data_IF_801576742863
#
_entry.id   IF_801576742863
#
_cell.length_a   1.000
_cell.length_b   1.000
_cell.length_c   1.000
_cell.angle_alpha   90.00
_cell.angle_beta   90.00
_cell.angle_gamma   90.00
#
_symmetry.space_group_name_H-M   'P 1'
#
loop_
_entity.id
_entity.type
_entity.pdbx_description
1 polymer ?
#
# COMPACT_ATOMS: atom_id res chain seq x y z
N UNK A 1 16.25 8.75 19.30
CA UNK A 1 16.58 7.94 18.44
C UNK A 1 16.46 6.97 19.74
N UNK A 2 15.53 5.67 18.90
CA UNK A 2 15.18 4.36 19.71
C UNK A 2 16.39 3.53 20.03
N UNK A 3 16.72 2.97 21.22
CA UNK A 3 17.64 2.14 21.32
C UNK A 3 16.56 0.94 21.90
N UNK A 4 16.72 -0.35 21.58
CA UNK A 4 16.01 -1.76 22.27
C UNK A 4 16.58 -2.19 22.65
N UNK A 5 16.20 -3.14 23.70
CA UNK A 5 17.00 -4.65 24.36
C UNK A 5 16.66 -5.20 23.59
N UNK A 6 15.67 -5.81 22.56
CA UNK A 6 15.42 -6.95 21.87
C UNK A 6 15.22 -6.51 20.50
N UNK A 7 15.65 -7.34 19.73
CA UNK A 7 15.36 -6.76 18.04
C UNK A 7 13.22 -6.69 18.12
N UNK A 8 12.66 -6.03 17.12
CA UNK A 8 11.83 -5.14 17.25
C UNK A 8 11.53 -5.16 15.25
N UNK A 9 10.30 -5.81 15.08
CA UNK A 9 10.19 -5.50 13.81
C UNK A 9 9.56 -3.89 13.78
N UNK A 10 9.83 -3.45 12.61
CA UNK A 10 8.94 -2.65 12.08
C UNK A 10 7.37 -3.01 11.31
N UNK A 11 6.31 -1.99 11.39
CA UNK A 11 5.04 -2.01 10.90
C UNK A 11 4.90 -0.96 10.11
N UNK A 12 4.40 -1.43 8.86
CA UNK A 12 4.04 -0.81 7.54
C UNK A 12 2.25 -0.76 7.35
N UNK A 13 1.80 -0.37 6.53
CA UNK A 13 0.57 -0.14 6.27
C UNK A 13 0.69 0.03 4.79
N UNK A 14 -0.15 -1.09 4.03
CA UNK A 14 -0.60 -0.71 2.57
C UNK A 14 -1.57 -0.68 2.12
N UNK A 15 -1.82 0.10 0.67
CA UNK A 15 -3.41 0.06 0.47
C UNK A 15 -3.38 -0.30 -0.57
N UNK A 16 -4.39 -1.23 -1.20
CA UNK A 16 -4.99 -1.31 -2.61
C UNK A 16 -6.24 -0.93 -3.22
N UNK A 17 -6.05 -0.20 -3.85
CA UNK A 17 -6.80 1.33 -4.56
C UNK A 17 -7.13 0.25 -5.56
N UNK A 18 -8.67 0.09 -5.90
CA UNK A 18 -8.85 -0.42 -6.97
C UNK A 18 -9.88 0.18 -7.90
N UNK A 19 -9.90 0.72 -9.09
CA UNK A 19 -11.20 1.42 -9.86
C UNK A 19 -10.95 1.05 -11.24
N UNK A 20 -12.24 0.52 -11.83
CA UNK A 20 -12.35 0.10 -13.10
C UNK A 20 -11.06 -0.84 -13.38
N UNK A 21 -11.47 -1.91 -13.26
CA UNK A 21 -9.95 -3.06 -13.74
C UNK A 21 -8.92 -2.48 -13.24
N UNK A 22 -8.32 -1.46 -12.84
CA UNK A 22 -7.04 -0.69 -12.39
C UNK A 22 -6.79 -0.96 -10.95
N UNK A 23 -5.54 -1.33 -10.55
CA UNK A 23 -5.13 -0.90 -9.84
C UNK A 23 -3.74 0.88 -9.07
N UNK A 24 -4.03 1.45 -8.27
CA UNK A 24 -2.84 2.67 -8.15
C UNK A 24 -1.81 1.84 -7.76
N UNK A 25 -0.60 2.38 -8.48
CA UNK A 25 0.75 2.13 -8.28
C UNK A 25 1.57 3.47 -7.69
N UNK A 26 2.76 3.06 -7.34
CA UNK A 26 3.73 3.92 -6.65
C UNK A 26 4.88 3.75 -7.89
N UNK A 27 5.81 4.56 -8.32
CA UNK A 27 7.18 3.75 -8.57
C UNK A 27 8.15 4.07 -7.92
N UNK A 28 9.22 3.27 -7.60
CA UNK A 28 9.79 3.35 -6.12
C UNK A 28 10.94 4.12 -6.63
N UNK A 29 11.40 5.48 -6.10
CA UNK A 29 12.64 6.35 -6.49
C UNK A 29 14.03 6.27 -5.46
N UNK A 30 13.94 5.29 -4.54
CA UNK A 30 15.11 4.20 -3.92
C UNK A 30 15.28 2.69 -3.80
N UNK A 31 16.42 2.89 -3.56
CA UNK A 31 16.64 1.17 -3.30
C UNK A 31 15.67 1.31 -1.76
N UNK A 32 15.41 -0.34 -1.57
CA UNK A 32 15.52 -1.63 -2.51
C UNK A 32 14.57 -1.38 -3.51
N UNK A 33 14.46 -1.97 -4.55
CA UNK A 33 13.85 -1.68 -5.42
C UNK A 33 13.14 -0.83 -6.11
N UNK A 34 14.35 0.15 -6.30
CA UNK A 34 14.09 0.63 -7.49
C UNK A 34 13.47 1.29 -8.51
N UNK A 35 12.96 1.86 -9.46
CA UNK A 35 12.18 2.24 -10.68
C UNK A 35 11.15 0.62 -10.58
N UNK A 36 10.72 -0.25 -9.71
CA UNK A 36 9.84 -1.24 -9.45
C UNK A 36 8.25 -0.59 -9.12
N UNK A 37 7.71 -0.99 -9.15
CA UNK A 37 6.31 -0.02 -9.06
C UNK A 37 5.72 -1.03 -7.77
N UNK A 38 4.85 -0.39 -6.41
CA UNK A 38 4.45 -0.94 -5.27
C UNK A 38 3.19 -0.41 -5.16
N UNK A 39 2.51 -0.80 -4.29
CA UNK A 39 1.37 -0.35 -3.26
C UNK A 39 1.68 0.87 -2.83
N UNK A 40 1.02 1.94 -2.60
CA UNK A 40 0.93 3.11 -1.67
C UNK A 40 1.35 2.65 -0.30
N UNK A 41 1.99 3.15 0.86
CA UNK A 41 2.20 2.96 1.81
C UNK A 41 3.58 3.16 3.04
N UNK A 42 3.75 3.05 3.84
CA UNK A 42 5.06 3.12 4.50
C UNK A 42 4.96 3.11 6.25
N UNK A 43 5.42 3.59 6.91
CA UNK A 43 6.15 2.91 8.49
C UNK A 43 4.94 3.55 9.24
N UNK A 44 4.69 3.03 9.97
CA UNK A 44 3.72 3.76 10.98
C UNK A 44 4.71 4.17 12.24
N UNK A 45 4.01 5.83 12.53
CA UNK A 45 4.71 5.82 13.20
C UNK A 45 4.43 5.92 14.47
N UNK A 46 5.16 6.80 16.06
CA UNK A 46 4.80 6.03 17.07
C UNK A 46 3.63 6.38 17.93
N UNK A 47 2.96 7.44 17.30
CA UNK A 47 1.56 8.29 18.07
C UNK A 47 0.37 7.65 16.99
N UNK A 48 0.45 6.85 16.04
CA UNK A 48 -0.46 6.78 15.55
C UNK A 48 -0.77 5.44 15.17
N UNK A 49 -2.62 5.22 14.75
CA UNK A 49 -3.01 3.80 14.34
C UNK A 49 -2.14 3.19 13.31
N UNK A 50 -2.74 1.61 13.00
CA UNK A 50 -1.84 1.51 11.40
C UNK A 50 -2.93 1.63 10.71
N UNK A 51 -4.31 2.26 10.96
CA UNK A 51 -5.44 2.63 10.10
C UNK A 51 -4.94 4.26 9.84
N UNK A 52 -4.71 4.67 10.68
CA UNK A 52 -4.45 6.39 10.38
C UNK A 52 -3.03 6.08 9.64
N UNK A 53 -1.95 5.43 9.79
CA UNK A 53 -0.82 5.20 8.65
C UNK A 53 -1.32 5.17 7.32
N UNK A 54 -1.95 4.08 7.13
CA UNK A 54 -2.63 3.54 5.79
C UNK A 54 -3.41 5.12 4.93
N UNK A 55 -4.01 5.56 5.82
CA UNK A 55 -4.77 6.77 4.90
C UNK A 55 -3.58 7.86 4.94
N UNK A 56 -3.16 8.22 5.68
CA UNK A 56 -1.86 9.31 5.57
C UNK A 56 -0.80 9.14 4.58
N UNK A 57 -0.32 7.55 4.86
CA UNK A 57 0.33 7.33 3.45
C UNK A 57 0.15 7.43 2.31
N UNK A 58 -1.41 6.99 1.75
CA UNK A 58 -1.82 6.86 0.89
C UNK A 58 -2.13 8.09 0.29
N UNK A 59 -2.44 9.52 1.19
CA UNK A 59 -2.60 11.05 0.91
C UNK A 59 -1.05 11.65 0.62
N UNK A 60 -0.47 11.22 1.64
CA UNK A 60 0.98 11.42 1.03
C UNK A 60 1.80 11.09 -0.41
N UNK A 61 1.36 9.97 -0.54
CA UNK A 61 2.37 9.44 -1.88
C UNK A 61 1.13 9.47 -3.03
N UNK A 62 -0.07 9.88 -2.51
CA UNK A 62 -1.02 9.57 -4.09
C UNK A 62 -2.02 10.99 -4.03
N UNK A 63 -1.99 11.58 -2.96
CA UNK A 63 -3.17 13.04 -2.91
C UNK A 63 -4.39 12.29 -2.69
N UNK A 64 -4.50 11.51 -2.94
CA UNK A 64 -5.89 10.62 -2.49
C UNK A 64 -6.39 10.73 -1.17
N UNK A 65 -7.27 11.01 -0.59
CA UNK A 65 -8.10 11.59 0.61
C UNK A 65 -9.07 10.60 1.01
N UNK A 66 -9.15 9.56 1.99
CA UNK A 66 -10.11 8.45 1.88
C UNK A 66 -10.05 8.43 3.57
N UNK A 67 -11.42 8.14 4.23
CA UNK A 67 -11.38 7.78 5.52
C UNK A 67 -11.14 6.59 5.99
N UNK A 68 -10.91 6.65 7.53
CA UNK A 68 -10.19 5.03 7.50
C UNK A 68 -11.38 3.79 7.79
N UNK A 69 -12.86 4.45 7.60
CA UNK A 69 -13.58 3.77 7.63
C UNK A 69 -14.37 3.25 6.29
N UNK A 70 -12.95 3.66 5.32
CA UNK A 70 -13.37 3.03 3.85
C UNK A 70 -12.18 1.85 3.68
N UNK A 71 -11.66 1.85 4.94
CA UNK A 71 -10.38 0.23 4.19
C UNK A 71 -11.35 -0.75 4.94
N UNK A 72 -10.41 -1.72 3.98
CA UNK A 72 -11.10 -3.66 4.66
C UNK A 72 -9.63 -4.13 4.88
N UNK A 73 -9.60 -4.57 5.75
CA UNK A 73 -8.18 -4.91 5.68
C UNK A 73 -8.46 -6.36 5.11
N UNK A 74 -7.20 -6.68 4.09
CA UNK A 74 -7.04 -8.08 3.33
C UNK A 74 -6.46 -8.83 4.23
N UNK A 75 -5.12 -8.43 4.86
CA UNK A 75 -4.42 -9.21 5.19
C UNK A 75 -3.03 -8.80 6.49
N UNK A 76 -2.60 -9.48 6.99
CA UNK A 76 -1.49 -9.47 7.71
C UNK A 76 -0.35 -10.01 7.03
N UNK A 77 0.98 -9.40 6.16
CA UNK A 77 1.71 -9.89 6.05
C UNK A 77 2.93 -9.97 6.65
N UNK A 78 3.58 -11.26 6.85
CA UNK A 78 4.44 -10.96 7.74
C UNK A 78 5.73 -12.04 7.65
N UNK A 79 5.74 -12.58 6.70
CA UNK A 79 7.06 -13.79 6.32
C UNK A 79 8.53 -12.82 6.23
N UNK A 80 9.35 -13.92 7.04
CA UNK A 80 10.67 -13.28 7.17
C UNK A 80 10.87 -13.25 5.92
N UNK A 81 11.93 -11.81 5.61
CA UNK A 81 12.54 -11.81 4.33
C UNK A 81 11.93 -11.03 3.45
N UNK A 82 10.48 -10.62 3.75
CA UNK A 82 9.57 -10.26 2.58
C UNK A 82 10.13 -8.62 2.39
N UNK A 83 11.12 -7.96 3.17
CA UNK A 83 11.74 -7.13 3.20
C UNK A 83 12.86 -6.98 3.44
N UNK A 84 13.92 -6.56 2.34
CA UNK A 84 15.50 -6.99 2.76
C UNK A 84 16.04 -5.89 3.65
N UNK A 85 15.37 -5.02 4.20
CA UNK A 85 15.74 -3.57 4.43
C UNK A 85 15.88 -4.48 6.28
N UNK A 86 15.05 -5.11 6.29
CA UNK A 86 14.94 -5.72 8.19
C UNK A 86 13.53 -6.36 8.22
N UNK A 87 13.15 -6.90 9.14
CA UNK A 87 11.91 -7.42 9.65
C UNK A 87 10.81 -6.16 9.88
N UNK A 88 9.66 -6.70 8.77
CA UNK A 88 8.82 -5.68 8.27
C UNK A 88 7.76 -6.61 8.60
N UNK A 89 6.12 -6.07 9.37
CA UNK A 89 5.61 -6.09 9.09
C UNK A 89 4.24 -5.26 8.39
N UNK A 90 3.56 -5.91 7.54
CA UNK A 90 2.80 -4.78 7.13
C UNK A 90 1.12 -5.22 7.19
N UNK A 91 0.30 -4.38 7.41
CA UNK A 91 -1.36 -4.43 7.11
C UNK A 91 -1.69 -4.06 5.92
N UNK A 92 -2.42 -4.84 5.12
CA UNK A 92 -2.43 -4.38 3.43
C UNK A 92 -4.12 -4.18 3.43
N UNK A 93 -4.24 -3.14 3.20
CA UNK A 93 -5.96 -2.27 3.21
C UNK A 93 -6.62 -2.46 1.62
N UNK A 94 -7.89 -2.70 1.64
CA UNK A 94 -8.39 -2.66 0.34
C UNK A 94 -9.11 -1.33 0.38
N UNK A 95 -9.63 -0.53 -0.37
CA UNK A 95 -9.82 0.79 -0.89
C UNK A 95 -10.63 0.62 -2.02
N UNK A 96 -11.96 -0.26 -1.66
CA UNK A 96 -12.35 0.33 -3.09
C UNK A 96 -13.44 1.60 -3.58
N UNK A 97 -13.41 2.44 -4.30
CA UNK A 97 -13.61 3.41 -5.10
C UNK A 97 -15.01 3.73 -5.40
N UNK A 98 -15.76 3.67 -4.63
CA UNK A 98 -17.06 4.22 -4.57
C UNK A 98 -17.68 5.91 -3.94
N UNK A 99 -16.78 6.30 -3.35
CA UNK A 99 -16.77 7.89 -2.72
C UNK A 99 -16.11 8.72 -3.68
N UNK A 100 -14.97 8.39 -3.81
CA UNK A 100 -13.57 9.55 -4.28
C UNK A 100 -13.22 9.31 -5.47
N UNK A 101 -13.70 8.39 -6.18
CA UNK A 101 -13.91 8.36 -8.08
C UNK A 101 -14.25 9.33 -8.51
N UNK A 102 -14.94 10.59 -7.66
CA UNK A 102 -15.55 12.19 -8.05
C UNK A 102 -14.28 13.03 -8.20
N UNK A 103 -13.46 12.74 -6.95
CA UNK A 103 -12.08 13.81 -6.57
C UNK A 103 -11.50 13.87 -7.62
N UNK A 104 -11.55 13.69 -8.51
CA UNK A 104 -10.48 13.61 -9.75
C UNK A 104 -9.17 12.24 -9.70
N UNK A 105 -7.79 12.88 -10.48
CA UNK A 105 -6.92 12.02 -10.41
C UNK A 105 -6.07 11.98 -10.16
N UNK A 106 -5.41 11.08 -9.11
CA UNK A 106 -4.07 11.06 -8.00
C UNK A 106 -3.36 11.74 -8.61
N UNK A 107 -2.17 12.30 -7.71
CA UNK A 107 -1.04 12.81 -8.15
C UNK A 107 0.05 12.66 -7.18
N UNK A 108 1.11 12.54 -7.81
CA UNK A 108 2.46 12.20 -7.20
C UNK A 108 2.64 12.92 -6.39
N UNK A 109 3.12 12.18 -4.64
CA UNK A 109 3.51 13.17 -3.64
C UNK A 109 4.75 13.15 -3.82
N UNK A 110 5.45 13.17 -2.43
CA UNK A 110 6.74 13.82 -2.06
C UNK A 110 7.62 12.55 -2.40
N UNK A 111 7.94 11.11 -1.88
CA UNK A 111 8.38 9.83 -1.76
C UNK A 111 8.15 9.65 -2.77
N UNK A 112 7.29 9.69 -3.84
CA UNK A 112 7.33 8.74 -5.08
C UNK A 112 7.38 9.40 -5.95
N UNK A 113 8.69 8.34 -6.96
CA UNK A 113 9.09 9.25 -8.28
C UNK A 113 7.68 9.22 -9.60
N UNK A 114 6.51 8.55 -9.59
CA UNK A 114 5.49 8.58 -10.46
C UNK A 114 3.94 7.85 -10.03
N UNK A 115 3.24 8.19 -10.15
CA UNK A 115 1.82 7.60 -9.37
C UNK A 115 1.07 7.40 -11.05
N UNK A 116 0.66 6.35 -11.06
CA UNK A 116 -0.29 5.60 -11.95
C UNK A 116 -1.57 4.82 -11.82
N UNK A 117 -2.35 4.72 -12.26
CA UNK A 117 -3.13 3.67 -12.35
C UNK A 117 -2.64 2.64 -13.53
N UNK A 118 -2.27 0.87 -12.74
CA UNK A 118 -2.14 0.26 -13.76
C UNK A 118 -3.58 -0.89 -14.10
N UNK A 119 -3.72 -1.19 -15.30
CA UNK A 119 -4.93 -2.42 -15.48
C UNK A 119 -3.93 -3.55 -14.65
N UNK A 120 -4.98 -4.18 -14.00
CA UNK A 120 -4.70 -5.15 -13.28
C UNK A 120 -4.19 -6.70 -14.16
N UNK A 121 -5.01 -6.47 -15.26
CA UNK A 121 -4.56 -7.42 -16.70
C UNK A 121 -2.90 -7.34 -17.11
N UNK A 122 -2.03 -6.00 -16.75
CA UNK A 122 -1.24 -5.81 -17.23
C UNK A 122 -0.21 -5.15 -16.34
N UNK A 123 0.16 -6.09 -15.20
CA UNK A 123 1.09 -5.50 -13.95
C UNK A 123 1.91 -5.54 -14.19
N UNK A 124 2.71 -4.09 -14.00
CA UNK A 124 4.14 -3.84 -14.12
C UNK A 124 4.79 -4.91 -13.39
N UNK A 125 6.67 -4.62 -12.72
CA UNK A 125 7.85 -5.37 -12.18
C UNK A 125 7.09 -5.11 -10.70
N UNK A 126 6.16 -5.64 -9.72
CA UNK A 126 6.36 -5.04 -8.66
C UNK A 126 7.11 -4.89 -7.00
N UNK A 127 7.51 -4.43 -6.69
CA UNK A 127 8.19 -4.83 -4.71
C UNK A 127 7.69 -5.60 -4.35
N UNK A 128 8.58 -5.95 -3.45
CA UNK A 128 8.38 -6.38 -2.22
C UNK A 128 7.34 -7.87 -2.37
N UNK A 129 6.56 -8.23 -1.74
CA UNK A 129 5.41 -9.39 -2.05
C UNK A 129 4.41 -8.66 -2.04
N UNK A 130 3.85 -7.70 -2.84
CA UNK A 130 2.87 -6.69 -3.39
C UNK A 130 2.27 -7.59 -4.43
N UNK A 131 2.80 -8.40 -5.39
CA UNK A 131 1.94 -9.07 -6.06
C UNK A 131 0.79 -9.82 -5.54
N UNK A 132 1.46 -10.58 -4.31
CA UNK A 132 0.53 -11.53 -3.81
C UNK A 132 -0.83 -10.70 -2.83
N UNK A 133 -0.53 -8.93 -2.42
CA UNK A 133 -1.20 -8.28 -1.60
C UNK A 133 -2.27 -8.28 -2.55
N UNK A 134 -2.08 -7.78 -3.65
CA UNK A 134 -2.97 -7.65 -4.91
C UNK A 134 -4.14 -8.37 -5.35
N UNK A 135 -3.31 -10.15 -5.46
CA UNK A 135 -4.27 -11.14 -5.84
C UNK A 135 -5.13 -11.32 -4.43
N UNK A 136 -4.81 -11.40 -3.47
CA UNK A 136 -5.56 -11.54 -2.27
C UNK A 136 -6.68 -10.61 -2.24
N UNK A 137 -6.46 -9.39 -2.48
CA UNK A 137 -7.75 -8.47 -2.33
C UNK A 137 -8.48 -8.50 -3.61
N UNK A 138 -7.89 -8.64 -4.52
CA UNK A 138 -9.21 -9.37 -5.82
C UNK A 138 -9.71 -10.76 -5.16
N UNK A 139 -9.45 -11.58 -4.55
CA UNK A 139 -10.55 -12.27 -3.76
C UNK A 139 -11.72 -12.01 -3.50
N UNK A 140 -11.18 -11.00 -2.42
CA UNK A 140 -12.41 -9.99 -1.66
C UNK A 140 -12.91 -9.13 -2.49
N UNK A 141 -12.63 -8.65 -3.64
CA UNK A 141 -13.41 -7.91 -4.29
C UNK A 141 -14.49 -9.19 -5.29
N UNK A 142 -14.00 -10.50 -5.16
CA UNK A 142 -15.01 -11.24 -6.02
C UNK A 142 -16.70 -11.37 -6.06
N UNK A 143 -16.95 -11.38 -6.90
CA UNK A 143 -18.29 -11.57 -6.33
C UNK A 143 -18.38 -13.22 -5.53
N UNK A 144 -19.47 -13.39 -4.71
CA UNK A 144 -19.69 -14.92 -4.00
C UNK A 144 -20.32 -15.23 -5.17
N UNK A 145 -20.32 -16.63 -5.11
CA UNK A 145 -21.05 -17.86 -6.00
C UNK A 145 -22.13 -18.59 -5.10
#
# INVERSE_FOLDING_TARGET
>A
MYTYEYPRPMLTADCVVTRDNKVLLVRRGNEPFRDCWALPGGFMEMDETIEHCAVRELQEETALQVAESDLRLIGVYSAPGRDPRGRTVTAAYLVVDSRWSAVGDAETGDDAAEVRWWSLDELPPLAFDHAQIINDALRLCAPAH
#
